data_IF_255633130648
#
_entry.id   IF_255633130648
#
_cell.length_a   1.000
_cell.length_b   1.000
_cell.length_c   1.000
_cell.angle_alpha   90.00
_cell.angle_beta   90.00
_cell.angle_gamma   90.00
#
_symmetry.space_group_name_H-M   'P 1'
#
loop_
_entity.id
_entity.type
_entity.pdbx_description
1 polymer ?
#
# COMPACT_ATOMS: atom_id res chain seq x y z
N UNK A 1 -4.13 -10.30 -1.92
CA UNK A 1 -5.05 -9.83 -2.60
C UNK A 1 -4.99 -8.63 -3.40
N UNK A 2 -5.94 -8.32 -4.76
CA UNK A 2 -5.69 -7.09 -5.37
C UNK A 2 -6.52 -6.06 -5.11
N UNK A 3 -6.06 -5.01 -5.00
CA UNK A 3 -7.00 -4.40 -4.59
C UNK A 3 -6.60 -2.78 -5.42
N UNK A 4 -7.38 -1.75 -6.24
CA UNK A 4 -6.90 -0.70 -6.77
C UNK A 4 -6.65 0.29 -5.54
N UNK A 5 -6.07 1.20 -5.81
CA UNK A 5 -5.54 1.88 -5.15
C UNK A 5 -4.52 3.31 -5.59
N UNK A 6 -4.78 4.29 -5.03
CA UNK A 6 -4.23 5.84 -5.94
C UNK A 6 -3.04 6.28 -4.77
N UNK A 7 -1.98 6.40 -5.61
CA UNK A 7 -0.79 7.02 -4.88
C UNK A 7 -0.31 7.74 -4.46
N UNK A 8 -0.44 9.38 -3.81
CA UNK A 8 -0.21 10.34 -3.98
C UNK A 8 1.10 10.81 -3.35
N UNK A 9 2.19 11.42 -3.95
CA UNK A 9 3.47 11.73 -3.08
C UNK A 9 3.57 12.70 -3.61
N UNK A 10 4.92 13.58 -3.07
CA UNK A 10 5.70 14.90 -3.36
C UNK A 10 7.08 14.57 -3.86
N UNK A 11 7.23 14.80 -5.41
CA UNK A 11 8.66 14.69 -5.45
C UNK A 11 9.32 16.54 -5.80
N UNK A 12 10.24 16.81 -5.09
CA UNK A 12 10.66 17.80 -5.67
C UNK A 12 10.04 19.09 -6.21
N UNK A 13 9.18 19.01 -4.77
CA UNK A 13 7.90 20.61 -4.67
C UNK A 13 6.65 20.14 -5.79
N UNK A 14 6.49 18.86 -6.57
CA UNK A 14 5.79 18.69 -7.77
C UNK A 14 4.84 16.89 -6.81
N UNK A 15 3.19 17.48 -6.88
CA UNK A 15 2.55 16.08 -6.54
C UNK A 15 2.43 15.40 -7.32
N UNK A 16 2.23 14.18 -7.54
CA UNK A 16 2.66 13.09 -8.51
C UNK A 16 1.48 12.25 -8.03
N UNK A 17 0.26 12.04 -8.98
CA UNK A 17 -0.70 10.62 -8.66
C UNK A 17 -0.52 9.49 -9.20
N UNK A 18 -0.24 8.37 -8.77
CA UNK A 18 -0.06 7.51 -9.37
C UNK A 18 -1.17 6.35 -9.16
N UNK A 19 -1.54 5.62 -10.19
CA UNK A 19 -2.58 4.81 -10.44
C UNK A 19 -1.80 2.65 -9.86
N UNK A 20 -2.09 2.50 -8.59
CA UNK A 20 -1.45 1.29 -8.58
C UNK A 20 -2.73 0.12 -8.08
N UNK A 21 -2.14 -1.16 -7.51
CA UNK A 21 -2.92 -1.78 -7.45
C UNK A 21 -2.22 -3.01 -6.13
N UNK A 22 -2.61 -3.44 -5.35
CA UNK A 22 -1.81 -3.90 -4.14
C UNK A 22 -1.82 -5.45 -4.42
N UNK A 23 -0.66 -6.13 -4.12
CA UNK A 23 -0.62 -7.53 -4.48
C UNK A 23 -0.59 -8.56 -3.09
N UNK A 24 -0.38 -7.77 -2.14
CA UNK A 24 -1.14 -8.55 -0.68
C UNK A 24 -0.94 -7.09 0.29
N UNK A 25 -1.90 -6.97 1.56
CA UNK A 25 -2.27 -6.82 1.93
C UNK A 25 -2.38 -6.65 3.73
N UNK A 26 -2.32 -6.03 4.58
CA UNK A 26 -2.65 -6.02 5.91
C UNK A 26 -2.82 -4.68 6.63
N UNK A 27 -2.92 -4.88 7.85
CA UNK A 27 -3.44 -4.22 8.78
C UNK A 27 -2.28 -2.77 8.61
N UNK A 28 -1.24 -2.74 8.43
CA UNK A 28 -0.12 -2.09 8.68
C UNK A 28 0.42 -2.05 7.25
N UNK A 29 0.03 -1.88 6.11
CA UNK A 29 0.47 -2.03 5.16
C UNK A 29 0.07 -2.51 4.17
N UNK A 30 1.13 -2.49 2.51
CA UNK A 30 0.54 -3.27 1.76
C UNK A 30 1.90 -3.34 0.88
N UNK A 31 2.04 -4.23 -0.19
CA UNK A 31 2.89 -4.71 -0.91
C UNK A 31 1.73 -4.15 -2.29
N UNK A 32 2.75 -2.96 -3.03
CA UNK A 32 2.01 -2.20 -4.55
C UNK A 32 2.86 -2.13 -5.46
N UNK A 33 2.34 -2.80 -6.25
CA UNK A 33 2.80 -3.08 -7.97
C UNK A 33 2.17 -1.73 -8.36
N UNK A 34 3.53 -0.64 -8.88
CA UNK A 34 3.19 0.66 -9.54
C UNK A 34 4.44 0.58 -10.88
N UNK A 35 3.47 1.72 -11.66
CA UNK A 35 4.24 1.72 -13.13
C UNK A 35 5.66 2.34 -13.20
N UNK A 36 6.32 2.90 -12.03
CA UNK A 36 6.97 3.66 -11.64
C UNK A 36 8.09 3.74 -10.12
N UNK A 37 8.97 3.65 -10.16
CA UNK A 37 9.67 3.10 -8.81
C UNK A 37 9.29 4.52 -8.00
N UNK A 38 9.10 3.66 -6.66
CA UNK A 38 9.13 5.14 -5.41
C UNK A 38 10.30 5.14 -4.56
N UNK A 39 11.33 5.79 -4.37
CA UNK A 39 12.53 5.60 -3.19
C UNK A 39 12.29 5.41 -1.90
N UNK A 40 12.89 4.44 -1.21
CA UNK A 40 12.73 4.13 0.42
C UNK A 40 12.66 5.59 1.08
N UNK A 41 12.02 5.76 1.74
CA UNK A 41 11.37 7.07 2.58
C UNK A 41 10.41 7.66 2.43
N UNK A 42 10.63 7.58 1.30
CA UNK A 42 9.29 8.23 0.35
C UNK A 42 7.68 8.18 1.33
N UNK A 43 7.58 9.51 1.66
CA UNK A 43 5.80 9.73 2.59
C UNK A 43 5.19 9.72 1.09
N UNK A 44 3.73 8.89 1.72
CA UNK A 44 2.74 9.26 0.54
C UNK A 44 1.07 8.53 1.47
N UNK A 45 0.45 9.05 0.96
CA UNK A 45 -0.92 8.92 0.88
C UNK A 45 -1.61 7.73 0.09
N UNK A 46 -1.99 6.74 0.63
CA UNK A 46 -2.88 5.60 -0.11
C UNK A 46 -4.09 5.80 0.30
N UNK A 47 -4.75 5.67 -1.36
CA UNK A 47 -6.27 6.28 -1.59
C UNK A 47 -6.87 5.00 -2.00
N UNK A 48 -8.04 4.05 -1.27
CA UNK A 48 -8.81 2.77 -1.72
C UNK A 48 -9.38 3.88 -2.89
N UNK A 49 -9.22 2.81 -4.10
CA UNK A 49 -10.31 3.60 -4.95
C UNK A 49 -11.85 3.47 -4.91
N UNK A 50 -12.19 2.21 -4.41
CA UNK A 50 -13.43 2.18 -4.02
C UNK A 50 -14.27 2.95 -2.95
N UNK A 51 -13.56 2.83 -2.08
CA UNK A 51 -14.22 3.70 -0.72
C UNK A 51 -13.66 5.34 -0.32
N UNK A 52 -12.11 5.32 -1.16
CA UNK A 52 -12.14 6.79 -1.30
C UNK A 52 -11.73 7.21 0.30
N UNK A 53 -11.26 6.08 1.06
CA UNK A 53 -10.72 6.27 2.56
C UNK A 53 -8.83 6.34 1.57
N UNK A 54 -8.57 6.87 2.49
CA UNK A 54 -7.08 7.87 2.70
C UNK A 54 -6.38 7.28 3.48
N UNK A 55 -4.93 6.59 3.49
CA UNK A 55 -4.30 6.57 4.94
C UNK A 55 -3.16 6.70 4.17
N UNK A 56 -2.37 7.32 5.39
CA UNK A 56 -0.89 7.52 5.34
C UNK A 56 0.21 6.77 5.51
N UNK A 57 0.92 7.12 4.67
CA UNK A 57 2.12 5.96 4.84
C UNK A 57 3.39 5.82 4.02
N UNK A 58 4.61 5.47 4.58
CA UNK A 58 6.11 5.22 3.83
C UNK A 58 6.41 4.16 2.94
N UNK A 59 7.51 4.40 1.71
CA UNK A 59 8.14 3.45 1.20
C UNK A 59 8.73 2.44 2.25
N UNK A 60 8.44 1.39 2.88
CA UNK A 60 9.53 0.98 3.68
C UNK A 60 10.63 0.49 3.13
N UNK A 61 10.86 -0.52 1.79
CA UNK A 61 12.33 -1.14 1.89
C UNK A 61 12.36 -0.57 0.44
N UNK A 62 13.46 -0.66 -0.33
CA UNK A 62 13.38 -0.31 -1.65
C UNK A 62 12.69 -1.59 -2.58
N UNK A 63 11.98 -0.77 -3.33
CA UNK A 63 11.09 -1.43 -4.43
C UNK A 63 12.13 -2.59 -5.63
N UNK A 64 11.17 -3.59 -5.39
CA UNK A 64 11.97 -4.57 -6.70
C UNK A 64 11.24 -4.61 -7.61
N UNK A 65 11.98 -4.65 -9.13
CA UNK A 65 11.71 -4.29 -10.28
C UNK A 65 10.73 -5.59 -10.28
N UNK A 66 9.45 -5.76 -11.67
CA UNK A 66 8.61 -6.99 -11.54
C UNK A 66 8.50 -6.82 -13.15
N UNK A 67 7.81 -7.75 -13.42
CA UNK A 67 7.43 -7.54 -14.77
C UNK A 67 6.44 -6.65 -15.49
N UNK A 68 5.80 -6.58 -14.65
CA UNK A 68 4.34 -5.10 -14.69
C UNK A 68 4.76 -4.13 -14.01
N UNK A 69 6.19 -3.96 -13.50
CA UNK A 69 6.33 -2.50 -12.93
C UNK A 69 7.34 -2.96 -11.82
N UNK A 70 7.20 -1.71 -10.65
CA UNK A 70 7.96 -2.16 -9.23
C UNK A 70 6.95 -2.58 -8.30
N UNK A 71 7.46 -3.51 -7.34
CA UNK A 71 6.78 -4.28 -6.12
C UNK A 71 7.26 -2.96 -4.93
N UNK A 72 6.59 -2.23 -4.65
CA UNK A 72 6.36 -1.02 -2.89
C UNK A 72 6.39 -1.58 -2.01
N UNK A 73 6.87 -1.74 -1.27
CA UNK A 73 6.37 -2.25 0.13
C UNK A 73 6.42 -0.70 0.70
N UNK A 74 4.80 -0.46 1.40
CA UNK A 74 4.30 0.46 1.94
C UNK A 74 3.98 -0.01 3.47
N UNK A 75 4.49 0.63 4.45
CA UNK A 75 3.98 0.55 5.50
C UNK A 75 2.93 2.30 6.02
N UNK A 76 2.04 1.76 6.78
CA UNK A 76 1.55 2.98 7.07
C UNK A 76 2.01 3.56 7.87
N UNK A 77 1.77 4.73 8.29
CA UNK A 77 2.27 5.59 9.87
C UNK A 77 1.11 4.69 11.09
N UNK A 78 -0.01 4.54 10.83
CA UNK A 78 -0.64 4.33 11.42
C UNK A 78 -1.77 3.10 11.61
N UNK A 79 -1.71 1.50 11.83
CA UNK A 79 -2.49 0.78 11.44
C UNK A 79 -4.10 1.19 11.06
N UNK A 80 -4.47 0.46 10.14
CA UNK A 80 -6.11 0.87 9.84
C UNK A 80 -6.62 -0.47 9.72
N UNK A 81 -7.33 -1.09 10.25
CA UNK A 81 -7.98 -2.59 10.31
C UNK A 81 -9.23 -2.31 9.04
N UNK A 82 -9.50 -1.00 8.71
CA UNK A 82 -10.90 -1.23 8.14
C UNK A 82 -10.43 -0.59 7.09
N UNK A 83 -9.07 -0.05 6.59
CA UNK A 83 -8.87 0.51 5.41
C UNK A 83 -9.14 0.27 3.55
N UNK A 84 -8.61 -1.71 4.13
CA UNK A 84 -9.06 -2.17 2.47
C UNK A 84 -10.40 -2.78 2.82
N UNK A 85 -11.69 -2.56 3.83
CA UNK A 85 -12.93 -3.10 3.99
C UNK A 85 -12.57 -4.65 3.50
N UNK A 86 -12.25 -5.61 4.27
CA UNK A 86 -12.13 -6.73 4.71
C UNK A 86 -11.59 -7.24 6.14
N UNK A 87 -12.21 -8.22 6.21
CA UNK A 87 -11.61 -9.08 7.73
C UNK A 87 -10.62 -9.72 7.89
N UNK A 88 -9.55 -8.69 8.18
CA UNK A 88 -8.41 -9.61 8.87
C UNK A 88 -7.93 -10.47 10.09
N UNK A 89 -7.90 -11.44 10.09
CA UNK A 89 -7.55 -12.42 11.48
C UNK A 89 -6.85 -11.93 12.37
N UNK A 90 -6.90 -12.18 13.86
CA UNK A 90 -5.59 -11.18 14.54
C UNK A 90 -4.59 -12.38 14.10
N UNK A 91 -3.63 -10.75 14.41
CA UNK A 91 -2.16 -10.92 14.19
C UNK A 91 -1.40 -12.69 14.61
N UNK A 92 -2.16 -13.55 15.71
CA UNK A 92 -1.73 -15.20 16.55
C UNK A 92 -2.74 -16.02 15.62
N UNK A 93 -3.59 -15.43 14.34
CA UNK A 93 -4.65 -16.46 14.18
C UNK A 93 -3.88 -17.55 13.16
N UNK A 94 -5.11 -18.73 13.72
CA UNK A 94 -4.49 -19.79 12.68
C UNK A 94 -5.88 -20.17 12.36
N UNK A 95 -5.38 -20.64 10.52
CA UNK A 95 -6.66 -20.86 9.54
C UNK A 95 -7.58 -22.34 10.48
N UNK A 96 -6.73 -22.71 11.21
CA UNK A 96 -7.54 -23.96 11.92
C UNK A 96 -8.49 -23.85 12.79
N UNK A 97 -8.43 -23.25 13.43
CA UNK A 97 -9.16 -22.82 14.57
C UNK A 97 -9.73 -21.66 14.27
N UNK A 98 -9.43 -22.78 13.21
CA UNK A 98 -9.88 -21.95 13.50
C UNK A 98 -9.39 -21.02 13.22
#
# INVERSE_FOLDING_TARGET
>A
MRVGVVLRYTVDGKEITLRAHTVAVNIHGAMICAGQNIPTGTQLEVEHKMTRERVAGSVSRQAQSAPDGFLIPVEFTAGSINFWRISFPPTDWKPIDG
#
